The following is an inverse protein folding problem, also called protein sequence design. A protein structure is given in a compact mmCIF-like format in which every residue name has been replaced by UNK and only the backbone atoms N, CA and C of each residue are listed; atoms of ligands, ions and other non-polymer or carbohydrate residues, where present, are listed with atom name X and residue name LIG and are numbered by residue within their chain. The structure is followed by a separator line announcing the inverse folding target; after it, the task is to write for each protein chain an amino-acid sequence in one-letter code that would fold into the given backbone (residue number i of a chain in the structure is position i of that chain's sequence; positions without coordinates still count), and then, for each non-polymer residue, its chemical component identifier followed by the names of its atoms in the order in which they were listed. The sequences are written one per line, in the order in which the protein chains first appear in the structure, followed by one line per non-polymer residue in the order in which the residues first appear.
data_IF_751271218845
#
_entry.id   IF_751271218845
#
_cell.length_a   1.000
_cell.length_b   1.000
_cell.length_c   1.000
_cell.angle_alpha   90.00
_cell.angle_beta   90.00
_cell.angle_gamma   90.00
#
_symmetry.space_group_name_H-M   'P 1'
#
loop_
_entity.id
_entity.type
_entity.pdbx_description
1 polymer ?
#
# COMPACT_ATOMS: atom_id res chain seq x y z
N UNK A 1 1.91 -12.85 -10.28
CA UNK A 1 0.76 -11.42 -10.83
C UNK A 1 1.82 -10.97 -10.20
N UNK A 2 1.71 -10.15 -8.85
CA UNK A 2 2.07 -9.06 -7.67
C UNK A 2 3.40 -9.44 -7.61
N UNK A 3 4.28 -10.60 -8.00
CA UNK A 3 5.45 -10.05 -7.70
C UNK A 3 7.07 -10.11 -8.86
N UNK A 4 6.42 -9.86 -9.86
CA UNK A 4 7.18 -9.74 -10.63
C UNK A 4 7.18 -8.03 -11.36
N UNK A 5 6.69 -7.15 -10.81
CA UNK A 5 6.89 -5.92 -10.79
C UNK A 5 8.02 -5.26 -10.26
N UNK A 6 8.68 -6.40 -9.17
CA UNK A 6 10.06 -5.90 -8.90
C UNK A 6 11.51 -6.05 -9.21
N UNK A 7 11.75 -6.03 -10.24
CA UNK A 7 12.88 -5.94 -10.93
C UNK A 7 13.36 -4.48 -10.86
N UNK A 8 14.00 -3.72 -9.61
CA UNK A 8 14.10 -2.52 -9.18
C UNK A 8 15.39 -2.76 -8.47
N UNK A 9 16.42 -3.09 -9.28
CA UNK A 9 17.67 -4.12 -8.26
C UNK A 9 18.54 -3.05 -7.13
N UNK A 10 17.31 -1.69 -6.57
CA UNK A 10 17.62 -1.03 -5.16
C UNK A 10 16.93 -0.37 -4.98
N UNK A 11 15.27 -0.77 -4.71
CA UNK A 11 14.65 -0.49 -3.64
C UNK A 11 13.93 -1.50 -3.00
N UNK A 12 14.14 -1.02 -1.70
CA UNK A 12 14.34 -1.99 -0.59
C UNK A 12 12.49 -1.85 -0.30
N UNK A 13 12.17 -3.16 -0.47
CA UNK A 13 10.47 -3.67 0.27
C UNK A 13 9.86 -2.95 0.96
N UNK A 14 10.28 -2.09 1.87
CA UNK A 14 10.01 -1.24 3.10
C UNK A 14 9.88 0.09 2.53
N UNK A 15 10.47 0.81 1.41
CA UNK A 15 10.01 1.76 1.30
C UNK A 15 8.87 1.69 0.17
N UNK A 16 8.48 0.83 -0.21
CA UNK A 16 7.30 0.58 -1.51
C UNK A 16 5.87 0.21 -0.57
N UNK A 17 4.90 0.95 -1.61
CA UNK A 17 3.66 0.85 -0.72
C UNK A 17 2.80 0.88 -1.97
N UNK A 18 2.30 -0.49 -1.63
CA UNK A 18 1.46 -0.80 -2.52
C UNK A 18 -0.16 -0.53 -2.23
N UNK A 19 -0.76 -0.37 -3.73
CA UNK A 19 -1.85 0.78 -3.77
C UNK A 19 -2.76 -0.05 -4.28
N UNK A 20 -4.18 -0.17 -4.16
CA UNK A 20 -5.36 -0.82 -4.62
C UNK A 20 -6.88 -1.24 -3.75
N UNK A 21 -7.76 -1.26 -4.30
CA UNK A 21 -9.03 -1.21 -3.82
C UNK A 21 -9.31 -2.52 -3.86
N UNK A 22 -9.19 -3.49 -4.23
CA UNK A 22 -9.47 -5.27 -3.69
C UNK A 22 -8.31 -5.47 -2.54
N UNK A 23 -9.32 -5.63 -1.11
CA UNK A 23 -8.88 -6.47 -0.23
C UNK A 23 -7.90 -8.17 -0.37
N UNK A 24 -8.42 -8.51 -1.03
CA UNK A 24 -8.62 -10.07 -1.03
C UNK A 24 -7.18 -10.71 -2.47
N UNK A 25 -7.24 -9.62 -3.38
CA UNK A 25 -6.25 -9.61 -4.43
C UNK A 25 -4.85 -8.85 -4.43
N UNK A 26 -5.02 -7.35 -3.95
CA UNK A 26 -4.17 -6.58 -3.46
C UNK A 26 -3.05 -6.62 -2.35
N UNK A 27 -4.64 -6.38 -1.61
CA UNK A 27 -3.74 -5.83 -0.27
C UNK A 27 -2.86 -7.59 0.45
N UNK A 28 -3.85 -8.32 0.26
CA UNK A 28 -3.64 -9.38 1.12
C UNK A 28 -2.42 -10.39 0.34
N UNK A 29 -2.26 -9.86 -0.92
CA UNK A 29 -1.34 -10.61 -1.83
C UNK A 29 0.10 -9.57 -1.92
N UNK A 30 -0.12 -8.52 -1.60
CA UNK A 30 0.94 -7.57 -1.38
C UNK A 30 1.94 -7.65 0.15
N UNK A 31 0.67 -7.86 1.03
CA UNK A 31 1.24 -8.38 2.22
C UNK A 31 1.68 -9.25 2.50
N UNK A 32 1.43 -10.16 2.11
CA UNK A 32 2.33 -11.54 1.58
C UNK A 32 3.83 -11.78 1.25
N UNK A 33 3.83 -10.40 0.35
CA UNK A 33 5.09 -10.21 -0.49
C UNK A 33 6.23 -9.37 0.47
N UNK A 34 5.55 -9.13 1.58
CA UNK A 34 6.38 -8.42 2.82
C UNK A 34 6.37 -6.20 2.53
N UNK A 35 5.36 -6.35 1.60
CA UNK A 35 4.89 -5.08 1.27
C UNK A 35 4.19 -3.96 2.19
N UNK A 36 4.41 -2.84 2.00
CA UNK A 36 3.04 -2.12 3.19
C UNK A 36 2.14 -1.52 2.04
N UNK A 37 0.66 -1.46 2.71
CA UNK A 37 -0.15 -1.57 2.27
C UNK A 37 -1.35 -0.36 2.22
N UNK A 38 -1.60 0.36 1.12
CA UNK A 38 -2.78 0.85 1.49
C UNK A 38 -3.93 0.60 0.89
N UNK A 39 -5.33 0.69 1.37
CA UNK A 39 -6.68 0.09 0.50
C UNK A 39 -7.56 0.83 -0.10
N UNK A 40 -7.46 1.18 -0.60
CA UNK A 40 -8.47 2.69 -1.15
C UNK A 40 -9.89 1.96 -1.09
N UNK A 41 -10.72 2.10 0.37
CA UNK A 41 -12.06 1.54 0.10
C UNK A 41 -12.51 3.31 0.90
N UNK A 42 -13.64 3.21 -0.27
CA UNK A 42 -14.69 4.08 0.04
C UNK A 42 -15.08 4.22 1.09
N UNK A 43 -15.99 2.91 2.21
CA UNK A 43 -16.58 3.08 2.91
C UNK A 43 -15.83 3.42 4.01
N UNK A 44 -14.22 3.57 4.05
CA UNK A 44 -13.73 3.91 5.28
C UNK A 44 -13.31 2.77 6.06
N UNK A 45 -13.92 1.78 6.06
CA UNK A 45 -13.76 0.43 7.16
C UNK A 45 -12.41 -0.27 7.04
N UNK A 46 -11.83 -0.17 8.80
CA UNK A 46 -10.44 -0.51 8.72
C UNK A 46 -10.69 -2.01 8.67
N UNK A 47 -9.11 -2.37 8.05
CA UNK A 47 -9.41 -3.87 8.19
C UNK A 47 -7.50 -4.22 8.74
N UNK A 48 -7.35 -4.97 9.26
CA UNK A 48 -5.73 -5.86 10.12
C UNK A 48 -5.06 -6.15 8.48
N UNK A 49 -5.52 -6.40 7.64
CA UNK A 49 -4.52 -6.68 6.67
C UNK A 49 -4.58 -5.36 5.45
N UNK A 50 -4.58 -4.25 6.34
CA UNK A 50 -4.18 -2.94 5.25
C UNK A 50 -2.98 -1.95 6.29
N UNK A 51 -2.00 -1.51 6.15
CA UNK A 51 -1.59 -0.72 6.76
C UNK A 51 -2.26 0.71 6.86
N UNK A 52 -2.48 1.41 5.67
CA UNK A 52 -3.45 2.25 5.82
C UNK A 52 -4.96 1.95 5.00
N UNK A 53 -5.94 2.52 5.14
CA UNK A 53 -6.96 2.60 4.25
C UNK A 53 -7.44 4.19 4.21
N UNK A 54 -8.36 4.24 3.13
CA UNK A 54 -8.47 5.66 2.38
C UNK A 54 -9.77 5.23 1.31
N UNK A 55 -10.59 6.53 1.86
CA UNK A 55 -11.84 6.39 0.75
C UNK A 55 -11.30 6.72 -0.75
N UNK A 56 -10.05 7.37 -1.03
CA UNK A 56 -10.11 7.67 -1.99
C UNK A 56 -8.40 7.93 -2.52
N UNK A 57 -8.21 8.30 -3.82
CA UNK A 57 -6.59 8.64 -4.46
C UNK A 57 -5.97 9.45 -4.13
N UNK A 58 -7.34 10.65 -3.77
CA UNK A 58 -7.04 12.22 -3.53
C UNK A 58 -6.67 12.13 -2.05
N UNK A 59 -7.02 11.33 -1.35
CA UNK A 59 -6.64 11.11 0.12
C UNK A 59 -5.80 10.87 0.62
N UNK A 60 -5.19 9.59 0.27
CA UNK A 60 -4.34 8.60 -0.49
C UNK A 60 -2.96 10.10 -0.54
N UNK A 61 -3.45 10.43 -1.84
CA UNK A 61 -1.88 11.58 -1.78
C UNK A 61 -2.02 12.85 -0.98
N UNK A 62 -2.61 13.40 -0.33
CA UNK A 62 -2.41 14.02 0.79
C UNK A 62 -1.80 13.50 2.42
N UNK A 63 -2.24 12.41 2.08
CA UNK A 63 -1.42 11.78 3.79
C UNK A 63 0.06 11.22 3.37
N UNK A 64 -0.02 10.84 2.33
CA UNK A 64 1.80 10.65 1.45
C UNK A 64 2.43 12.47 1.31
N UNK A 65 2.12 13.02 1.00
CA UNK A 65 2.77 14.71 1.14
C UNK A 65 2.39 15.02 2.45
N UNK A 66 1.81 14.64 3.56
CA UNK A 66 1.54 15.58 5.00
C UNK A 66 2.56 14.16 5.60
N UNK A 67 3.24 12.86 5.43
CA UNK A 67 3.44 12.74 6.31
C UNK A 67 4.72 11.75 5.46
N UNK A 68 5.37 12.10 4.36
CA UNK A 68 6.45 11.10 3.60
C UNK A 68 7.24 10.16 4.57
N UNK A 69 7.14 8.82 4.94
CA UNK A 69 7.70 7.93 5.12
C UNK A 69 9.43 8.29 5.07
N UNK A 70 9.94 8.17 6.38
CA UNK A 70 11.22 8.61 6.56
C UNK A 70 12.25 7.21 6.75
N UNK A 71 12.95 7.22 5.56
CA UNK A 71 13.45 6.15 5.82
C UNK A 71 14.42 5.95 6.78
N UNK A 72 14.65 5.00 7.50
CA UNK A 72 15.56 4.94 9.03
C UNK A 72 16.17 3.39 8.45
#
# INVERSE_FOLDING_TARGET
MAVEALEIDSVQRSQVLFVGDSLRCDILGAKAAGLSTAWINPSGTAHPAADIVVPGLIELEQLLISNPRRST
#
